data_IF_481103167427
#
_entry.id   IF_481103167427
#
_cell.length_a   1.000
_cell.length_b   1.000
_cell.length_c   1.000
_cell.angle_alpha   90.00
_cell.angle_beta   90.00
_cell.angle_gamma   90.00
#
_symmetry.space_group_name_H-M   'P 1'
#
loop_
_entity.id
_entity.type
_entity.pdbx_description
1 polymer ?
#
# COMPACT_ATOMS: atom_id res chain seq x y z
N UNK A 1 -9.17 -37.53 -53.67
CA UNK A 1 -9.87 -36.37 -54.08
C UNK A 1 -10.48 -35.67 -52.89
N UNK A 2 -11.24 -36.10 -51.85
CA UNK A 2 -12.35 -35.87 -50.95
C UNK A 2 -11.58 -35.21 -49.98
N UNK A 3 -10.20 -35.53 -49.22
CA UNK A 3 -9.16 -35.51 -48.28
C UNK A 3 -9.10 -33.97 -48.45
N UNK A 4 -8.41 -33.70 -49.81
CA UNK A 4 -7.94 -32.54 -50.09
C UNK A 4 -9.17 -31.41 -49.71
N UNK A 5 -10.16 -31.97 -49.98
CA UNK A 5 -11.70 -30.50 -50.17
C UNK A 5 -12.39 -30.58 -48.86
N UNK A 6 -11.69 -31.32 -47.61
CA UNK A 6 -12.16 -31.21 -46.67
C UNK A 6 -11.00 -31.04 -45.64
N UNK A 7 -9.92 -30.40 -46.09
CA UNK A 7 -9.22 -29.80 -45.56
C UNK A 7 -8.56 -28.57 -45.82
N UNK A 8 -9.25 -28.32 -47.09
CA UNK A 8 -9.08 -27.31 -47.49
C UNK A 8 -10.36 -26.15 -46.61
N UNK A 9 -11.91 -26.89 -46.54
CA UNK A 9 -13.09 -26.46 -45.84
C UNK A 9 -12.81 -26.16 -44.91
N UNK A 10 -11.96 -27.37 -44.07
CA UNK A 10 -11.18 -27.09 -42.46
C UNK A 10 -10.60 -25.80 -42.32
N UNK A 11 -9.85 -25.85 -42.98
CA UNK A 11 -8.56 -24.68 -43.21
C UNK A 11 -9.57 -23.38 -43.49
N UNK A 12 -9.75 -23.24 -44.26
CA UNK A 12 -11.30 -21.82 -44.07
C UNK A 12 -12.03 -21.79 -43.44
N UNK A 13 -12.74 -22.82 -42.13
CA UNK A 13 -13.31 -22.43 -40.47
C UNK A 13 -12.86 -22.11 -40.25
N UNK A 14 -11.89 -22.78 -40.00
CA UNK A 14 -10.38 -21.80 -39.03
C UNK A 14 -10.02 -20.67 -38.98
N UNK A 15 -10.04 -20.13 -40.09
CA UNK A 15 -9.53 -18.72 -40.70
C UNK A 15 -10.86 -18.28 -40.25
N UNK A 16 -11.49 -18.04 -40.82
CA UNK A 16 -13.41 -17.23 -40.34
C UNK A 16 -13.16 -17.35 -38.96
N UNK A 17 -13.15 -18.64 -38.00
CA UNK A 17 -13.57 -18.54 -36.23
C UNK A 17 -12.02 -17.28 -36.29
N UNK A 18 -10.86 -17.47 -36.81
CA UNK A 18 -9.69 -16.77 -36.14
C UNK A 18 -10.17 -15.10 -36.63
N UNK A 19 -10.50 -14.86 -37.84
CA UNK A 19 -11.32 -13.78 -38.57
C UNK A 19 -12.41 -13.18 -37.01
N UNK A 20 -12.93 -13.85 -36.84
CA UNK A 20 -14.14 -13.32 -36.35
C UNK A 20 -13.86 -13.22 -34.53
N UNK A 21 -12.65 -14.28 -34.41
CA UNK A 21 -11.80 -13.67 -33.64
C UNK A 21 -11.28 -12.82 -32.70
N UNK A 22 -10.40 -12.01 -34.23
CA UNK A 22 -9.93 -10.69 -33.95
C UNK A 22 -10.69 -9.73 -34.03
N UNK A 23 -11.76 -9.60 -34.61
CA UNK A 23 -12.90 -8.60 -34.68
C UNK A 23 -13.55 -8.93 -33.54
N UNK A 24 -13.93 -9.72 -32.60
CA UNK A 24 -14.28 -9.89 -31.62
C UNK A 24 -13.50 -9.31 -30.30
N UNK A 25 -11.84 -9.63 -30.12
CA UNK A 25 -10.66 -8.98 -29.51
C UNK A 25 -10.67 -7.82 -29.70
N UNK A 26 -10.74 -6.87 -30.73
CA UNK A 26 -10.19 -5.78 -31.02
C UNK A 26 -11.63 -5.00 -31.05
N UNK A 27 -12.80 -5.49 -30.95
CA UNK A 27 -14.12 -4.43 -30.24
C UNK A 27 -14.11 -4.75 -28.70
N UNK A 28 -13.64 -5.64 -28.32
CA UNK A 28 -13.73 -5.37 -26.67
C UNK A 28 -12.27 -4.50 -26.16
N UNK A 29 -10.94 -4.48 -27.23
CA UNK A 29 -10.03 -3.46 -26.76
C UNK A 29 -10.49 -2.51 -27.25
N UNK A 30 -11.43 -2.13 -27.96
CA UNK A 30 -12.25 -0.67 -28.21
C UNK A 30 -12.71 -0.68 -26.68
N UNK A 31 -13.71 -1.25 -26.27
CA UNK A 31 -14.33 -0.47 -24.99
C UNK A 31 -13.68 -0.63 -23.97
N UNK A 32 -12.45 -1.07 -23.58
CA UNK A 32 -11.06 -1.25 -22.44
C UNK A 32 -10.78 0.21 -22.42
N UNK A 33 -10.74 0.67 -23.68
CA UNK A 33 -10.13 1.86 -24.05
C UNK A 33 -10.83 2.94 -24.14
N UNK A 34 -12.04 2.71 -24.31
CA UNK A 34 -13.17 4.27 -24.10
C UNK A 34 -13.51 3.84 -22.75
N UNK A 35 -14.03 2.93 -21.95
CA UNK A 35 -13.95 2.58 -20.57
C UNK A 35 -13.19 3.48 -19.71
N UNK A 36 -11.84 3.63 -19.87
CA UNK A 36 -10.44 3.80 -19.50
C UNK A 36 -10.29 5.70 -19.46
N UNK A 37 -10.74 6.11 -21.01
CA UNK A 37 -11.18 7.64 -21.01
C UNK A 37 -11.73 8.18 -20.70
N UNK A 38 -13.40 7.85 -20.85
CA UNK A 38 -14.47 7.94 -20.00
C UNK A 38 -14.46 8.33 -18.39
N UNK A 39 -13.84 7.03 -17.49
CA UNK A 39 -13.19 6.73 -16.65
C UNK A 39 -12.63 8.04 -15.89
N UNK A 40 -11.96 8.65 -16.84
CA UNK A 40 -10.54 9.60 -16.47
C UNK A 40 -11.17 11.11 -16.54
N UNK A 41 -12.11 11.35 -17.91
CA UNK A 41 -12.63 12.41 -18.00
C UNK A 41 -13.65 12.58 -16.47
N UNK A 42 -14.49 11.63 -16.25
CA UNK A 42 -15.21 11.63 -14.89
C UNK A 42 -14.60 12.11 -13.40
N UNK A 43 -13.14 11.30 -13.65
CA UNK A 43 -12.06 11.88 -12.19
C UNK A 43 -11.58 13.08 -12.54
N UNK A 44 -11.38 13.70 -13.90
CA UNK A 44 -10.90 15.27 -13.92
C UNK A 44 -12.01 15.90 -13.60
N UNK A 45 -13.10 15.48 -13.82
CA UNK A 45 -14.32 16.41 -13.17
C UNK A 45 -14.65 16.69 -11.93
N UNK A 46 -14.13 15.70 -11.37
CA UNK A 46 -14.38 15.46 -10.17
C UNK A 46 -12.69 16.24 -9.54
N UNK A 47 -11.73 16.91 -10.19
CA UNK A 47 -10.63 17.81 -9.45
C UNK A 47 -9.20 16.97 -9.63
N UNK A 48 -9.34 15.37 -9.97
CA UNK A 48 -8.57 14.56 -10.12
C UNK A 48 -7.28 14.90 -11.65
N UNK A 49 -6.01 14.74 -11.17
CA UNK A 49 -5.20 14.28 -12.23
C UNK A 49 -5.47 13.09 -13.05
N UNK A 50 -5.91 12.94 -14.02
CA UNK A 50 -5.55 11.71 -14.56
C UNK A 50 -4.70 12.00 -16.05
N UNK A 51 -3.43 11.48 -15.90
CA UNK A 51 -2.73 12.06 -17.81
C UNK A 51 -2.41 10.50 -17.81
N UNK A 52 -1.49 10.54 -19.03
CA UNK A 52 -0.65 9.61 -19.64
C UNK A 52 -0.30 10.50 -20.60
N UNK A 53 1.41 10.21 -21.45
CA UNK A 53 2.03 10.22 -23.12
C UNK A 53 0.97 9.69 -24.10
N UNK A 54 0.80 8.31 -24.08
CA UNK A 54 0.59 7.56 -25.36
C UNK A 54 0.02 6.41 -24.43
N UNK A 55 -0.99 5.41 -25.25
CA UNK A 55 -2.25 4.60 -24.36
C UNK A 55 -2.08 3.75 -25.98
N UNK A 56 -1.88 2.74 -26.00
CA UNK A 56 -1.53 1.40 -27.07
C UNK A 56 -2.24 0.13 -26.40
N UNK A 57 -3.38 -0.40 -28.07
CA UNK A 57 -3.76 -1.49 -27.31
C UNK A 57 -2.51 -2.67 -27.49
N UNK A 58 -2.70 -3.75 -25.92
CA UNK A 58 -1.80 -5.15 -26.22
C UNK A 58 -2.10 -6.21 -25.52
N UNK A 59 -1.75 -7.39 -25.97
CA UNK A 59 -1.71 -8.36 -25.27
C UNK A 59 -2.91 -9.64 -26.09
N UNK A 60 -2.79 -9.35 -27.36
CA UNK A 60 -3.70 -9.77 -28.43
C UNK A 60 -2.44 -11.41 -28.59
N UNK A 61 -3.02 -12.48 -28.81
CA UNK A 61 -5.05 -12.38 -28.99
C UNK A 61 -5.73 -13.10 -27.56
N UNK A 62 -4.64 -13.71 -26.53
CA UNK A 62 -5.09 -13.93 -25.20
C UNK A 62 -5.64 -13.34 -24.01
N UNK A 63 -5.17 -12.04 -24.02
CA UNK A 63 -5.41 -11.28 -23.06
C UNK A 63 -6.47 -9.76 -24.42
N UNK A 64 -6.52 -8.93 -22.97
CA UNK A 64 -6.52 -7.49 -23.62
C UNK A 64 -6.51 -6.47 -22.46
N UNK A 65 -5.55 -5.53 -23.37
CA UNK A 65 -5.08 -4.51 -22.24
C UNK A 65 -4.63 -3.62 -22.61
N UNK A 66 -4.02 -2.29 -22.41
CA UNK A 66 -4.07 -1.41 -22.51
C UNK A 66 -2.02 -1.23 -22.16
N UNK A 67 -1.18 -0.28 -22.71
CA UNK A 67 -0.24 -0.22 -22.27
C UNK A 67 -0.08 2.07 -22.46
N UNK A 68 -0.03 2.12 -21.16
CA UNK A 68 0.27 3.54 -21.20
C UNK A 68 1.74 3.73 -20.37
N UNK A 69 2.50 4.90 -21.20
CA UNK A 69 3.50 5.82 -21.59
C UNK A 69 3.35 6.75 -20.06
N UNK A 70 4.20 6.98 -18.98
CA UNK A 70 4.45 8.11 -18.22
C UNK A 70 3.01 8.25 -17.49
N UNK A 71 2.40 7.28 -17.04
CA UNK A 71 0.90 7.69 -16.36
C UNK A 71 1.09 8.46 -15.03
N UNK A 72 0.16 9.36 -14.87
CA UNK A 72 0.10 10.42 -14.22
C UNK A 72 -1.52 10.31 -13.09
N UNK A 73 -1.46 10.06 -12.10
CA UNK A 73 -2.92 10.03 -11.14
C UNK A 73 -2.02 10.96 -9.61
N UNK A 74 -3.37 11.95 -9.83
CA UNK A 74 -3.41 12.85 -8.48
C UNK A 74 -4.72 13.29 -7.76
N UNK A 75 -4.88 12.49 -6.37
CA UNK A 75 -6.04 12.46 -5.67
C UNK A 75 -6.02 14.25 -5.23
N UNK A 76 -7.15 14.63 -5.58
CA UNK A 76 -7.03 16.18 -4.34
C UNK A 76 -6.81 16.58 -2.95
N UNK A 77 -5.99 17.50 -3.04
CA UNK A 77 -4.94 17.53 -1.45
C UNK A 77 -4.93 15.72 -1.27
N UNK A 78 -4.42 15.21 -1.66
CA UNK A 78 -4.25 13.83 -1.51
C UNK A 78 -3.14 13.39 -2.30
N UNK A 79 -2.32 11.65 -2.29
CA UNK A 79 -1.23 11.37 -2.91
C UNK A 79 -1.26 11.35 -4.62
N UNK A 80 0.34 11.87 -5.23
CA UNK A 80 0.02 11.93 -6.43
C UNK A 80 0.97 10.90 -6.72
N UNK A 81 0.78 10.11 -7.86
CA UNK A 81 1.42 9.25 -8.26
C UNK A 81 2.10 9.02 -9.86
N UNK A 82 3.20 9.21 -9.87
CA UNK A 82 4.09 8.78 -11.43
C UNK A 82 4.52 8.26 -11.58
N UNK A 83 4.47 7.07 -12.50
CA UNK A 83 5.20 5.93 -13.37
C UNK A 83 5.73 6.42 -14.42
N UNK A 84 6.36 5.40 -15.04
CA UNK A 84 7.60 5.53 -16.03
C UNK A 84 6.66 4.70 -17.25
N UNK A 85 6.15 3.32 -16.64
CA UNK A 85 4.69 2.64 -17.84
C UNK A 85 3.98 1.92 -16.92
N UNK A 86 3.00 1.99 -17.24
CA UNK A 86 1.50 0.84 -16.45
C UNK A 86 1.27 -0.16 -18.05
N UNK A 87 1.29 -1.09 -17.59
CA UNK A 87 0.48 -2.07 -18.18
C UNK A 87 -0.90 -2.75 -17.72
N UNK A 88 -2.04 -2.48 -18.28
CA UNK A 88 -3.27 -3.33 -17.87
C UNK A 88 -3.51 -4.18 -18.85
N UNK A 89 -4.26 -5.58 -17.73
CA UNK A 89 -4.39 -6.49 -19.06
C UNK A 89 -5.54 -7.33 -18.01
N UNK A 90 -6.37 -7.67 -19.15
CA UNK A 90 -7.40 -8.90 -18.56
C UNK A 90 -7.63 -10.15 -19.04
N UNK A 91 -8.78 -10.82 -19.10
CA UNK A 91 -9.27 -11.86 -20.11
C UNK A 91 -10.23 -11.32 -21.38
N UNK A 92 -10.43 -11.82 -21.98
CA UNK A 92 -11.13 -11.32 -23.20
C UNK A 92 -12.78 -11.35 -22.75
N UNK A 93 -13.09 -12.93 -21.83
CA UNK A 93 -14.12 -12.68 -21.48
C UNK A 93 -14.39 -12.66 -20.07
N UNK A 94 -13.41 -12.24 -19.57
CA UNK A 94 -13.79 -12.05 -18.11
C UNK A 94 -12.87 -10.70 -17.44
N UNK A 95 -13.60 -9.34 -17.63
CA UNK A 95 -12.81 -8.07 -17.69
C UNK A 95 -13.18 -7.87 -16.16
N UNK A 96 -13.70 -8.54 -14.86
CA UNK A 96 -13.60 -8.42 -13.43
C UNK A 96 -12.47 -8.45 -12.92
N UNK A 97 -11.64 -9.58 -13.33
CA UNK A 97 -9.90 -9.55 -12.98
C UNK A 97 -9.31 -8.69 -13.95
N UNK A 98 -8.44 -7.86 -13.21
CA UNK A 98 -7.96 -6.92 -14.26
C UNK A 98 -6.59 -6.77 -13.35
N UNK A 99 -5.22 -7.28 -13.83
CA UNK A 99 -3.99 -6.96 -13.56
C UNK A 99 -3.53 -6.07 -13.98
N UNK A 100 -2.93 -5.00 -13.31
CA UNK A 100 -2.20 -4.18 -13.47
C UNK A 100 -0.61 -4.01 -13.14
N UNK A 101 0.50 -3.86 -14.39
CA UNK A 101 2.12 -3.85 -13.96
C UNK A 101 2.27 -2.82 -14.42
N UNK A 102 3.60 -2.08 -13.28
CA UNK A 102 4.25 -0.78 -13.04
C UNK A 102 5.76 -0.99 -13.02
N UNK A 103 6.72 -1.20 -13.57
CA UNK A 103 7.69 -1.17 -13.43
C UNK A 103 8.76 -0.20 -13.82
N UNK A 104 9.33 -0.06 -13.34
CA UNK A 104 10.74 0.96 -13.52
C UNK A 104 10.66 2.02 -12.50
N UNK A 105 10.78 3.17 -12.66
CA UNK A 105 10.47 4.33 -11.97
C UNK A 105 9.10 4.79 -11.73
N UNK A 106 9.10 5.23 -10.43
CA UNK A 106 7.80 5.90 -9.66
C UNK A 106 8.33 7.23 -8.89
N UNK A 107 7.26 8.37 -9.05
CA UNK A 107 7.35 9.40 -7.90
C UNK A 107 5.70 9.46 -6.95
N UNK A 108 6.03 9.26 -5.83
CA UNK A 108 5.09 9.91 -5.29
C UNK A 108 5.48 10.74 -4.43
N UNK A 109 4.13 11.37 -4.59
CA UNK A 109 4.38 13.18 -3.59
C UNK A 109 2.76 12.90 -3.07
N UNK A 110 2.86 13.55 -1.52
CA UNK A 110 1.29 13.77 -1.30
C UNK A 110 1.56 13.87 0.51
N UNK A 111 0.59 14.15 1.61
CA UNK A 111 0.92 14.99 2.58
C UNK A 111 2.02 14.33 3.32
N UNK A 112 2.23 13.21 3.36
CA UNK A 112 3.52 12.50 4.43
C UNK A 112 4.62 12.89 3.88
N UNK A 113 4.96 13.87 2.15
CA UNK A 113 5.77 14.18 1.42
C UNK A 113 6.15 13.49 0.25
N UNK A 114 7.20 13.50 -0.41
CA UNK A 114 7.80 12.77 -1.07
C UNK A 114 8.71 11.92 -1.81
N UNK A 115 8.33 10.48 -2.40
CA UNK A 115 9.30 9.58 -2.56
C UNK A 115 9.65 9.51 -3.86
N UNK A 116 10.57 9.24 -4.65
CA UNK A 116 11.11 8.44 -5.85
C UNK A 116 11.85 7.00 -5.33
N UNK A 117 11.33 5.91 -6.38
CA UNK A 117 11.47 4.63 -5.76
C UNK A 117 11.47 4.09 -7.49
N UNK A 118 12.53 3.23 -7.25
CA UNK A 118 12.30 1.96 -8.54
C UNK A 118 11.37 0.95 -8.44
N UNK A 119 10.97 0.12 -9.00
CA UNK A 119 10.89 -1.64 -8.55
C UNK A 119 11.13 -2.12 -9.59
N UNK A 120 11.67 -3.23 -9.49
CA UNK A 120 11.99 -4.66 -10.57
C UNK A 120 10.63 -4.47 -10.85
N UNK A 121 9.58 -5.25 -10.36
CA UNK A 121 8.02 -6.00 -10.29
C UNK A 121 7.46 -5.07 -9.04
N UNK A 122 6.32 -4.68 -10.18
CA UNK A 122 4.99 -3.78 -9.34
C UNK A 122 3.51 -4.05 -9.96
N UNK A 123 2.99 -5.08 -9.66
CA UNK A 123 1.40 -5.74 -9.99
C UNK A 123 0.71 -5.45 -8.58
N UNK A 124 -0.90 -4.76 -9.34
CA UNK A 124 -1.75 -4.63 -8.69
C UNK A 124 -2.64 -5.53 -9.21
N UNK A 125 -3.11 -6.53 -8.72
CA UNK A 125 -4.13 -7.14 -9.07
C UNK A 125 -5.82 -7.06 -7.98
N UNK A 126 -6.49 -6.46 -9.60
CA UNK A 126 -8.00 -5.90 -9.24
C UNK A 126 -8.74 -6.73 -8.90
N UNK A 127 -9.97 -7.61 -8.52
CA UNK A 127 -11.18 -8.27 -8.54
C UNK A 127 -12.20 -7.17 -8.70
N UNK A 128 -12.98 -7.12 -9.62
CA UNK A 128 -14.17 -6.36 -9.86
C UNK A 128 -15.47 -6.82 -9.51
N UNK A 129 -16.86 -6.08 -9.10
CA UNK A 129 -17.86 -6.70 -9.26
C UNK A 129 -18.34 -6.63 -10.39
N UNK A 130 -19.73 -6.72 -11.16
CA UNK A 130 -20.07 -6.25 -12.34
C UNK A 130 -20.39 -4.89 -12.47
N UNK A 131 -20.58 -3.73 -11.62
CA UNK A 131 -21.01 -2.65 -11.65
C UNK A 131 -19.51 -1.72 -11.73
N UNK A 132 -18.08 -2.37 -11.76
CA UNK A 132 -17.22 -1.78 -11.45
C UNK A 132 -16.37 -1.45 -10.49
N UNK A 133 -16.86 -1.97 -8.89
CA UNK A 133 -16.73 -1.38 -7.92
C UNK A 133 -15.76 -2.42 -6.97
N UNK A 134 -14.63 -2.21 -6.60
CA UNK A 134 -13.31 -3.16 -6.29
C UNK A 134 -14.06 -3.76 -4.82
N UNK A 135 -14.13 -5.10 -5.29
CA UNK A 135 -14.16 -6.25 -4.26
C UNK A 135 -12.85 -6.66 -3.42
N UNK A 136 -11.45 -6.76 -4.46
CA UNK A 136 -10.10 -7.37 -3.72
C UNK A 136 -9.60 -6.03 -4.51
N UNK A 137 -8.35 -5.66 -3.33
CA UNK A 137 -7.21 -5.03 -4.91
C UNK A 137 -5.98 -6.03 -3.61
N UNK A 138 -5.03 -6.30 -4.52
CA UNK A 138 -3.71 -6.90 -3.87
C UNK A 138 -2.61 -6.47 -4.94
N UNK A 139 -1.91 -5.73 -3.95
CA UNK A 139 -0.59 -5.37 -4.78
C UNK A 139 0.56 -5.78 -4.18
N UNK A 140 1.75 -6.18 -5.15
CA UNK A 140 2.65 -7.16 -5.22
C UNK A 140 3.91 -6.06 -5.82
N UNK A 141 4.82 -6.21 -4.89
CA UNK A 141 6.14 -5.65 -5.78
C UNK A 141 6.97 -6.60 -5.25
N UNK A 142 8.31 -6.28 -6.28
CA UNK A 142 9.36 -6.92 -5.71
C UNK A 142 10.90 -6.32 -6.16
N UNK A 143 12.03 -6.25 -5.36
CA UNK A 143 13.30 -5.20 -6.00
C UNK A 143 12.97 -3.89 -6.17
N UNK A 144 12.29 -2.63 -4.71
CA UNK A 144 11.68 -1.68 -4.84
C UNK A 144 13.29 -1.04 -4.16
N UNK A 145 13.36 0.22 -4.76
CA UNK A 145 15.03 0.94 -4.58
C UNK A 145 14.53 2.62 -4.23
N UNK A 146 14.71 2.88 -3.41
CA UNK A 146 15.08 4.26 -3.48
C UNK A 146 16.48 5.11 -2.41
N UNK A 147 17.44 5.35 -3.16
CA UNK A 147 18.48 5.96 -2.91
C UNK A 147 19.45 4.50 -2.39
N UNK A 148 20.00 5.10 -1.06
CA UNK A 148 20.30 3.67 -0.48
C UNK A 148 19.23 3.29 0.29
N UNK A 149 18.26 2.98 0.50
CA UNK A 149 16.88 1.80 0.82
C UNK A 149 16.64 0.55 -0.19
N UNK A 150 16.54 0.24 0.33
CA UNK A 150 15.60 -1.29 -0.13
C UNK A 150 14.69 -1.77 0.59
N UNK A 151 14.02 -2.60 -0.50
CA UNK A 151 12.94 -3.28 0.20
C UNK A 151 13.06 -4.66 -1.19
N UNK A 152 13.27 -5.68 -0.37
CA UNK A 152 12.96 -7.04 -1.28
C UNK A 152 11.80 -7.23 -1.90
N UNK A 153 10.71 -7.01 -0.75
CA UNK A 153 8.89 -7.98 -1.39
C UNK A 153 8.10 -6.84 -0.71
N UNK A 154 7.47 -6.02 -1.10
CA UNK A 154 5.96 -5.58 -0.37
C UNK A 154 5.03 -6.33 -1.25
N UNK A 155 3.85 -6.80 -0.20
CA UNK A 155 2.97 -7.10 -0.56
C UNK A 155 1.54 -6.29 0.23
N UNK A 156 0.63 -5.74 -0.27
CA UNK A 156 -0.55 -5.13 0.89
C UNK A 156 -1.70 -5.73 -0.50
N UNK A 157 -3.02 -5.82 0.66
CA UNK A 157 -4.30 -5.52 0.20
C UNK A 157 -5.87 -4.47 0.58
N UNK A 158 -6.64 -4.80 -0.03
CA UNK A 158 -7.59 -3.98 0.06
C UNK A 158 -8.67 -4.80 0.22
N UNK A 159 -10.29 -4.85 0.75
CA UNK A 159 -10.82 -5.42 0.75
C UNK A 159 -12.17 -4.95 1.56
N UNK A 160 -12.98 -4.27 0.63
CA UNK A 160 -14.38 -3.36 0.81
C UNK A 160 -15.59 -5.07 1.33
N UNK A 161 -15.78 -4.55 2.33
CA UNK A 161 -16.91 -5.47 2.98
C UNK A 161 -18.10 -5.62 2.45
N UNK A 162 -18.77 -4.43 1.23
CA UNK A 162 -19.43 -4.47 0.98
C UNK A 162 -21.24 -3.91 1.65
N UNK A 163 -20.85 -3.67 3.14
CA UNK A 163 -21.63 -3.44 3.61
C UNK A 163 -22.77 -2.05 3.57
N UNK A 164 -24.09 -2.70 3.51
CA UNK A 164 -25.20 -1.63 3.22
C UNK A 164 -25.45 -0.50 4.25
N UNK A 165 -25.73 0.59 4.60
CA UNK A 165 -25.74 1.53 5.24
C UNK A 165 -25.04 0.96 6.59
N UNK A 166 -23.33 0.88 7.08
CA UNK A 166 -23.04 0.58 8.14
C UNK A 166 -23.01 1.34 9.08
N UNK A 167 -23.17 1.05 10.52
CA UNK A 167 -22.84 1.66 11.50
C UNK A 167 -21.31 2.19 11.92
N UNK A 168 -21.31 3.17 12.95
CA UNK A 168 -19.74 4.01 12.92
C UNK A 168 -18.82 2.83 13.13
N UNK A 169 -19.03 1.51 14.00
CA UNK A 169 -18.02 0.73 14.67
C UNK A 169 -18.39 -0.55 13.43
N UNK A 170 -19.33 -0.15 12.61
CA UNK A 170 -18.95 -1.73 11.70
C UNK A 170 -17.88 -1.66 10.66
N UNK A 171 -16.77 -2.58 10.87
CA UNK A 171 -15.65 -2.56 9.60
C UNK A 171 -16.35 -3.02 8.42
N UNK A 172 -16.06 -1.97 7.47
CA UNK A 172 -16.37 -1.33 6.27
C UNK A 172 -15.49 -1.68 4.88
N UNK A 173 -14.08 -2.45 5.53
CA UNK A 173 -12.97 -2.35 4.87
C UNK A 173 -11.89 -3.28 5.57
N UNK A 174 -11.11 -4.33 5.43
CA UNK A 174 -10.14 -5.06 5.75
C UNK A 174 -8.33 -4.52 4.81
N UNK A 175 -7.61 -4.25 5.44
CA UNK A 175 -6.77 -3.94 4.91
C UNK A 175 -5.18 -4.64 5.44
N UNK A 176 -4.49 -4.83 4.46
CA UNK A 176 -3.09 -5.71 5.10
C UNK A 176 -1.85 -4.83 4.48
N UNK A 177 -0.43 -4.68 4.79
CA UNK A 177 0.59 -4.16 4.20
C UNK A 177 2.00 -4.95 4.84
N UNK A 178 2.64 -5.73 4.33
CA UNK A 178 4.33 -6.06 4.44
C UNK A 178 4.98 -5.81 3.77
N UNK A 179 5.98 -5.40 4.32
CA UNK A 179 7.04 -5.17 3.63
C UNK A 179 8.41 -6.17 4.43
N UNK A 180 8.96 -6.80 3.43
CA UNK A 180 10.28 -7.86 3.88
C UNK A 180 11.55 -7.78 3.28
N UNK A 181 12.72 -7.95 4.20
CA UNK A 181 13.61 -7.58 3.62
C UNK A 181 14.80 -6.15 3.53
N UNK A 182 14.10 -5.16 4.24
CA UNK A 182 14.26 -4.08 4.41
C UNK A 182 15.63 -3.57 4.78
N UNK A 183 16.22 -2.92 3.70
CA UNK A 183 17.45 -1.86 3.77
C UNK A 183 16.96 -1.04 4.14
N UNK A 184 17.43 -0.21 5.36
CA UNK A 184 17.61 1.43 5.86
C UNK A 184 18.68 2.02 5.11
N UNK A 185 18.59 3.32 4.94
CA UNK A 185 19.63 4.18 5.01
C UNK A 185 20.85 4.58 6.07
N UNK A 186 21.98 5.28 5.24
CA UNK A 186 23.09 5.33 6.34
C UNK A 186 22.63 6.21 7.65
N UNK A 187 22.83 6.23 8.69
CA UNK A 187 22.32 6.71 10.32
C UNK A 187 21.30 6.38 11.14
N UNK A 188 20.07 5.95 10.13
CA UNK A 188 19.01 5.62 10.65
C UNK A 188 19.11 4.15 11.55
N UNK A 189 19.79 3.38 11.11
CA UNK A 189 20.28 2.11 11.58
C UNK A 189 21.44 2.13 12.45
N UNK A 190 21.53 2.86 13.31
CA UNK A 190 23.02 3.26 13.75
C UNK A 190 22.72 2.33 15.14
N UNK A 191 21.66 1.88 15.82
CA UNK A 191 21.88 0.86 16.80
C UNK A 191 21.69 -0.46 16.61
N UNK A 192 20.25 -0.49 15.47
CA UNK A 192 19.57 -1.35 15.06
C UNK A 192 19.91 -2.41 14.04
N UNK A 193 20.97 -1.79 13.76
CA UNK A 193 21.80 -1.79 12.54
C UNK A 193 20.93 -1.57 11.22
N UNK A 194 21.14 -1.79 9.95
CA UNK A 194 20.40 -1.46 8.44
C UNK A 194 19.31 -2.48 8.51
N UNK A 195 19.23 -3.66 8.49
CA UNK A 195 18.27 -4.23 7.70
C UNK A 195 17.51 -4.99 9.01
N UNK A 196 16.40 -4.37 8.49
CA UNK A 196 15.06 -5.01 9.38
C UNK A 196 14.24 -6.81 8.44
N UNK A 197 14.31 -7.32 8.84
CA UNK A 197 13.64 -8.19 8.50
C UNK A 197 12.35 -8.23 8.20
N UNK A 198 11.20 -7.54 8.52
CA UNK A 198 9.85 -7.69 8.48
C UNK A 198 9.08 -6.25 8.85
N UNK A 199 8.45 -5.29 8.02
CA UNK A 199 7.21 -4.73 8.87
C UNK A 199 6.25 -4.93 8.37
N UNK A 200 4.84 -5.74 8.99
CA UNK A 200 3.66 -6.21 8.97
C UNK A 200 2.43 -5.36 9.19
N UNK A 201 1.77 -4.95 8.76
CA UNK A 201 0.19 -4.25 9.44
C UNK A 201 -0.74 -4.75 8.80
N UNK A 202 -1.81 -5.28 10.15
CA UNK A 202 -2.85 -5.57 9.24
C UNK A 202 -4.39 -4.99 10.13
N UNK A 203 -5.58 -4.79 9.52
CA UNK A 203 -6.51 -4.57 10.16
C UNK A 203 -7.96 -3.88 9.45
N UNK A 204 -8.86 -3.66 10.24
CA UNK A 204 -10.34 -3.12 9.41
C UNK A 204 -10.41 -1.35 9.19
N UNK A 205 -10.62 -1.16 8.68
CA UNK A 205 -11.47 0.61 8.54
C UNK A 205 -12.81 0.18 9.24
N UNK A 206 -13.41 0.83 10.33
CA UNK A 206 -14.46 1.07 11.00
C UNK A 206 -15.61 2.61 10.73
N UNK A 207 -16.79 2.10 10.16
CA UNK A 207 -17.73 3.18 9.88
C UNK A 207 -17.97 3.64 8.39
N UNK A 208 -18.71 4.15 7.38
CA UNK A 208 -18.97 4.55 6.40
C UNK A 208 -17.72 4.85 5.95
N UNK A 209 -16.57 4.16 4.72
CA UNK A 209 -15.75 4.83 4.04
C UNK A 209 -16.10 6.22 3.36
N UNK A 210 -14.79 6.53 3.08
CA UNK A 210 -14.84 8.14 2.51
C UNK A 210 -15.21 7.69 1.61
N UNK A 211 -15.92 8.37 0.72
CA UNK A 211 -16.59 8.16 -0.88
C UNK A 211 -15.57 8.80 -1.48
N UNK A 212 -13.90 9.58 -1.48
CA UNK A 212 -12.87 8.96 -2.05
C UNK A 212 -11.96 9.35 -1.30
N UNK A 213 -10.54 8.99 -1.72
CA UNK A 213 -9.32 9.24 -1.34
C UNK A 213 -8.79 10.89 -1.09
N UNK A 214 -9.42 11.36 -1.20
CA UNK A 214 -9.36 13.45 -1.48
C UNK A 214 -9.01 13.34 0.40
N UNK A 215 -8.24 14.82 -0.12
CA UNK A 215 -8.23 15.09 1.54
C UNK A 215 -9.31 15.86 2.51
N UNK A 216 -10.09 16.15 2.04
CA UNK A 216 -11.57 16.74 2.21
C UNK A 216 -12.27 15.48 2.87
N UNK A 217 -12.33 14.52 1.99
CA UNK A 217 -13.31 13.28 2.26
C UNK A 217 -12.60 12.30 3.21
N UNK A 218 -11.28 12.12 3.80
CA UNK A 218 -10.63 12.35 4.68
C UNK A 218 -10.53 12.77 6.35
N UNK A 219 -10.38 13.65 5.84
CA UNK A 219 -10.41 14.40 7.11
C UNK A 219 -11.99 14.42 7.81
N UNK A 220 -13.04 14.70 6.85
CA UNK A 220 -14.65 14.74 6.78
C UNK A 220 -14.69 13.82 7.52
N UNK A 221 -14.40 12.55 7.30
CA UNK A 221 -14.30 11.15 7.64
C UNK A 221 -13.70 11.13 9.11
N UNK A 222 -13.19 11.44 9.37
CA UNK A 222 -12.14 11.46 10.55
C UNK A 222 -12.96 12.33 11.48
N UNK A 223 -12.92 13.33 11.16
CA UNK A 223 -14.31 14.43 12.09
C UNK A 223 -15.54 13.54 12.09
N UNK A 224 -16.02 12.44 11.54
CA UNK A 224 -17.40 11.92 11.96
C UNK A 224 -17.09 11.14 12.45
N UNK A 225 -15.80 10.71 13.36
CA UNK A 225 -15.45 9.36 13.93
C UNK A 225 -15.13 8.20 13.74
N UNK A 226 -14.18 8.44 11.91
CA UNK A 226 -13.27 7.49 11.35
C UNK A 226 -12.61 7.15 12.19
N UNK A 227 -12.22 5.43 12.38
CA UNK A 227 -11.37 4.88 12.98
C UNK A 227 -10.47 3.98 11.94
N UNK A 228 -9.42 3.64 12.00
CA UNK A 228 -8.26 2.37 11.98
C UNK A 228 -8.37 1.81 13.36
N UNK A 229 -8.88 0.53 13.44
CA UNK A 229 -8.56 -0.63 14.15
C UNK A 229 -7.23 -1.64 13.60
N UNK A 230 -5.82 -1.50 14.03
CA UNK A 230 -5.20 -2.27 13.91
C UNK A 230 -5.30 -3.31 14.48
N UNK A 231 -5.32 -4.70 13.97
CA UNK A 231 -5.11 -6.19 14.49
C UNK A 231 -3.90 -6.63 14.68
N UNK A 232 -2.99 -6.42 13.86
CA UNK A 232 -1.64 -6.58 14.20
C UNK A 232 -0.98 -5.95 13.71
N UNK A 233 0.19 -5.49 14.36
CA UNK A 233 1.07 -4.03 13.85
C UNK A 233 2.46 -5.44 14.16
N UNK A 234 3.46 -5.88 13.17
CA UNK A 234 4.47 -6.44 13.73
C UNK A 234 5.71 -5.92 12.65
N UNK A 235 6.79 -5.54 13.84
CA UNK A 235 8.22 -5.41 13.06
C UNK A 235 8.93 -6.35 13.56
N UNK A 236 9.85 -6.49 12.69
CA UNK A 236 10.82 -7.55 13.30
C UNK A 236 12.08 -6.71 12.63
N UNK A 237 13.16 -6.52 13.67
CA UNK A 237 14.71 -5.29 12.87
C UNK A 237 15.54 -5.76 14.66
N UNK A 238 16.23 -6.83 14.40
CA UNK A 238 16.98 -7.75 14.84
C UNK A 238 17.77 -6.90 15.60
N UNK A 239 18.15 -7.00 17.16
CA UNK A 239 17.26 -7.97 18.26
C UNK A 239 16.00 -7.38 18.17
N UNK A 240 15.48 -6.31 18.28
CA UNK A 240 14.52 -5.77 18.57
C UNK A 240 13.21 -6.80 17.86
N UNK A 241 12.36 -6.98 18.35
CA UNK A 241 10.62 -7.25 17.81
C UNK A 241 9.59 -6.59 18.70
N UNK A 242 9.03 -6.12 17.91
CA UNK A 242 8.08 -4.99 18.09
C UNK A 242 6.40 -6.04 17.53
N UNK A 243 5.51 -6.28 18.82
CA UNK A 243 4.50 -6.75 18.00
C UNK A 243 3.47 -5.60 18.88
N UNK A 244 1.87 -5.10 18.18
CA UNK A 244 1.34 -4.05 18.91
C UNK A 244 -0.29 -4.11 18.01
N UNK A 245 -1.13 -4.07 19.12
CA UNK A 245 -2.27 -3.69 18.25
C UNK A 245 -3.23 -2.36 19.17
N UNK A 246 -3.85 -2.34 18.57
CA UNK A 246 -4.55 -0.75 18.88
C UNK A 246 -5.76 -0.03 17.77
N UNK A 247 -5.60 1.45 17.89
CA UNK A 247 -6.46 2.21 16.91
C UNK A 247 -6.08 3.35 16.79
N UNK A 248 -5.79 3.36 15.42
CA UNK A 248 -5.37 5.25 14.83
C UNK A 248 -6.57 5.87 13.78
N UNK A 249 -6.60 7.11 14.44
CA UNK A 249 -7.55 7.99 13.76
C UNK A 249 -6.70 9.49 13.37
N UNK A 250 -7.42 10.43 12.90
CA UNK A 250 -6.51 11.57 12.79
C UNK A 250 -7.16 12.66 13.60
N UNK A 251 -6.39 13.62 14.28
CA UNK A 251 -6.46 14.29 15.32
C UNK A 251 -6.94 15.84 14.26
N UNK A 252 -7.58 16.63 15.17
CA UNK A 252 -8.28 17.76 14.36
C UNK A 252 -7.64 18.66 13.40
N UNK A 253 -6.25 18.71 13.61
CA UNK A 253 -5.37 19.06 12.65
C UNK A 253 -5.03 17.88 11.73
N UNK A 254 -5.65 16.88 11.63
CA UNK A 254 -5.51 15.80 10.57
C UNK A 254 -3.96 15.23 10.46
N UNK A 255 -3.61 15.13 11.91
CA UNK A 255 -2.63 14.06 12.13
C UNK A 255 -2.52 13.18 12.86
N UNK A 256 -1.77 12.01 12.78
CA UNK A 256 -1.95 10.88 13.15
C UNK A 256 -2.14 10.65 14.41
N UNK A 257 -3.20 10.42 15.35
CA UNK A 257 -3.38 10.04 16.85
C UNK A 257 -3.85 8.46 16.87
N UNK A 258 -2.97 7.75 17.26
CA UNK A 258 -3.11 6.72 17.88
C UNK A 258 -2.73 5.95 19.10
N UNK A 259 -3.35 5.00 19.83
CA UNK A 259 -3.24 4.43 20.99
C UNK A 259 -3.02 2.69 20.98
N UNK A 260 -2.21 2.16 21.18
CA UNK A 260 -1.59 1.08 21.30
C UNK A 260 -0.99 0.46 22.11
N UNK A 261 -1.43 -0.90 22.01
CA UNK A 261 -0.80 -1.82 22.96
C UNK A 261 0.58 -2.44 22.57
N UNK A 262 1.81 -2.66 22.56
CA UNK A 262 2.64 -3.03 22.27
C UNK A 262 3.26 -4.27 23.19
N UNK A 263 4.11 -5.17 22.73
CA UNK A 263 5.22 -5.65 23.29
C UNK A 263 6.43 -5.86 22.79
N UNK A 264 7.44 -5.52 23.50
CA UNK A 264 9.18 -5.76 22.93
C UNK A 264 9.70 -6.64 22.89
N UNK A 265 10.30 -7.46 22.39
CA UNK A 265 10.98 -8.49 22.28
C UNK A 265 13.08 -8.13 22.12
N UNK A 266 13.82 -8.59 22.80
CA UNK A 266 15.08 -8.53 22.62
C UNK A 266 15.65 -7.05 23.29
N UNK A 267 14.57 -6.58 23.88
CA UNK A 267 15.24 -5.22 24.60
C UNK A 267 16.37 -5.47 25.44
N UNK A 268 16.80 -6.82 26.22
CA UNK A 268 18.26 -6.85 26.68
C UNK A 268 19.46 -6.66 25.70
N UNK A 269 18.98 -7.35 24.86
CA UNK A 269 20.53 -6.81 23.60
C UNK A 269 19.99 -5.61 22.90
N UNK A 270 19.20 -4.91 22.94
CA UNK A 270 19.09 -3.74 22.32
C UNK A 270 19.82 -2.92 24.07
N UNK A 271 19.39 -2.79 24.95
CA UNK A 271 20.46 -2.09 25.63
C UNK A 271 21.86 -2.28 25.93
N UNK A 272 22.31 -3.59 25.43
CA UNK A 272 23.77 -4.11 25.04
C UNK A 272 24.22 -2.61 23.84
N UNK A 273 23.72 -3.02 23.15
CA UNK A 273 24.03 -2.00 21.73
C UNK A 273 23.88 -0.69 22.30
N UNK A 274 23.09 -0.29 22.81
CA UNK A 274 22.60 1.31 23.22
C UNK A 274 24.03 1.87 23.80
N UNK A 275 24.63 0.74 24.78
CA UNK A 275 25.75 1.17 25.50
C UNK A 275 27.38 0.99 24.37
N UNK A 276 27.40 -0.12 23.50
CA UNK A 276 27.85 -0.01 22.95
C UNK A 276 28.19 0.96 22.06
N UNK A 277 27.30 1.85 21.29
CA UNK A 277 26.94 2.82 20.45
C UNK A 277 27.17 3.99 21.56
N UNK A 278 27.36 4.28 22.57
CA UNK A 278 27.27 5.34 23.59
C UNK A 278 26.46 6.43 23.84
N UNK A 279 25.17 5.54 23.18
CA UNK A 279 23.96 6.19 23.88
C UNK A 279 23.54 6.32 25.01
N UNK A 280 23.78 5.39 25.74
CA UNK A 280 23.79 5.28 27.16
C UNK A 280 25.20 4.92 27.94
N UNK A 281 25.48 5.44 28.55
CA UNK A 281 26.38 4.67 29.42
C UNK A 281 25.81 3.40 30.30
N UNK A 282 26.94 2.78 30.49
CA UNK A 282 27.18 0.90 31.15
C UNK A 282 26.20 0.84 32.38
N UNK A 283 26.08 1.98 32.70
CA UNK A 283 25.41 1.71 34.40
C UNK A 283 23.76 2.22 34.09
N UNK A 284 23.72 3.23 33.14
CA UNK A 284 22.37 3.44 33.16
C UNK A 284 21.54 1.97 32.40
N UNK A 285 22.42 1.74 31.17
CA UNK A 285 22.13 0.69 30.38
C UNK A 285 21.87 -0.88 31.03
N UNK A 286 22.51 -0.44 32.16
CA UNK A 286 21.87 -2.29 33.10
C UNK A 286 21.00 -2.23 34.03
N UNK A 287 20.86 -1.10 34.60
CA UNK A 287 19.83 -0.27 35.43
C UNK A 287 18.42 -0.36 34.33
N UNK A 288 18.37 0.24 33.35
CA UNK A 288 17.59 0.34 32.53
C UNK A 288 16.86 -1.54 32.30
N UNK A 289 17.94 -2.30 32.29
CA UNK A 289 18.16 -3.42 31.36
C UNK A 289 17.34 -4.62 32.56
N UNK A 290 17.87 -4.15 34.24
CA UNK A 290 17.07 -4.78 35.05
C UNK A 290 15.80 -4.64 35.16
N UNK A 291 15.19 -3.44 35.30
CA UNK A 291 14.25 -2.52 35.24
C UNK A 291 13.08 -3.33 34.01
N UNK A 292 13.53 -3.63 33.30
CA UNK A 292 12.97 -4.17 31.93
C UNK A 292 12.28 -5.58 31.96
N UNK A 293 13.74 -6.36 32.85
CA UNK A 293 13.62 -7.69 32.85
C UNK A 293 12.07 -7.80 34.05
N UNK A 294 12.24 -6.74 34.93
CA UNK A 294 11.73 -7.14 36.07
C UNK A 294 9.61 -7.02 35.69
N UNK A 295 9.75 -6.24 34.61
CA UNK A 295 8.62 -5.69 33.94
C UNK A 295 7.90 -6.82 32.86
N UNK A 296 9.11 -7.42 32.11
CA UNK A 296 9.19 -8.21 31.18
C UNK A 296 7.81 -9.72 31.61
N UNK A 297 7.12 -10.13 30.87
CA UNK A 297 6.35 -11.48 30.79
C UNK A 297 6.23 -12.11 29.30
N UNK A 298 6.35 -13.57 29.95
CA UNK A 298 6.54 -14.76 28.81
C UNK A 298 4.92 -14.40 27.75
N UNK A 299 5.30 -14.04 26.03
CA UNK A 299 4.91 -14.12 24.98
C UNK A 299 3.81 -15.39 25.17
N UNK A 300 2.91 -15.54 23.86
CA UNK A 300 2.52 -17.00 23.68
C UNK A 300 3.73 -18.03 23.53
N UNK A 301 5.30 -17.93 23.01
CA UNK A 301 5.82 -19.04 22.94
C UNK A 301 7.08 -18.96 24.23
N UNK A 302 6.29 -18.36 25.15
CA UNK A 302 7.04 -18.17 26.27
C UNK A 302 8.53 -17.43 26.27
N UNK A 303 8.73 -16.86 25.51
CA UNK A 303 9.93 -15.52 25.50
C UNK A 303 9.54 -14.42 26.17
N UNK A 304 10.49 -13.88 27.10
CA UNK A 304 11.02 -12.31 27.46
C UNK A 304 10.17 -11.08 26.67
N UNK A 305 9.13 -10.54 26.73
CA UNK A 305 8.30 -9.50 26.51
C UNK A 305 8.11 -8.39 27.00
N UNK A 306 8.06 -7.26 26.98
CA UNK A 306 7.88 -6.01 27.82
C UNK A 306 6.63 -5.52 27.46
N UNK A 307 5.72 -5.66 28.08
CA UNK A 307 4.47 -4.85 27.46
C UNK A 307 4.59 -3.17 27.94
N UNK A 308 4.29 -2.79 26.90
CA UNK A 308 4.46 -1.39 27.02
C UNK A 308 3.16 -0.50 26.04
N UNK A 309 3.00 0.55 26.91
CA UNK A 309 1.22 1.54 25.76
C UNK A 309 2.38 2.41 24.78
N UNK A 310 1.69 2.47 23.70
CA UNK A 310 2.49 3.29 22.66
C UNK A 310 1.43 4.46 22.52
N UNK A 311 1.63 5.24 22.36
CA UNK A 311 1.16 6.82 21.93
C UNK A 311 1.46 7.39 20.63
N UNK A 312 1.13 7.78 19.91
CA UNK A 312 0.82 8.72 18.99
C UNK A 312 0.46 10.10 19.27
N UNK A 313 0.75 11.01 19.23
CA UNK A 313 -0.12 12.24 19.64
C UNK A 313 0.66 13.96 19.38
N UNK A 314 0.68 14.82 18.91
CA UNK A 314 1.07 16.21 18.88
C UNK A 314 2.61 15.68 18.05
N UNK A 315 2.78 14.58 17.12
CA UNK A 315 3.33 14.61 16.56
C UNK A 315 4.71 13.47 16.96
N UNK A 316 4.37 13.64 18.49
CA UNK A 316 5.24 12.94 19.02
C UNK A 316 4.61 10.87 19.47
N UNK A 317 5.87 10.44 19.46
CA UNK A 317 5.67 8.60 19.75
C UNK A 317 5.96 8.04 21.02
N UNK A 318 5.05 8.25 21.96
CA UNK A 318 5.33 8.07 23.49
C UNK A 318 5.13 6.70 23.83
N UNK A 319 5.64 6.48 24.93
CA UNK A 319 5.70 5.34 25.23
C UNK A 319 5.95 5.60 27.40
N UNK A 320 4.14 5.58 27.86
CA UNK A 320 3.44 5.95 28.54
C UNK A 320 4.14 7.53 28.45
N UNK A 321 4.62 8.04 29.85
CA UNK A 321 5.22 9.88 29.83
C UNK A 321 6.48 10.20 29.23
N UNK A 322 7.34 8.71 28.30
CA UNK A 322 8.60 8.99 27.90
C UNK A 322 8.22 9.04 26.02
N UNK A 323 8.52 10.77 25.69
CA UNK A 323 8.79 10.39 24.48
C UNK A 323 10.14 9.49 24.10
N UNK A 324 9.69 9.01 23.21
CA UNK A 324 10.63 8.18 22.43
C UNK A 324 10.86 8.28 20.71
N UNK A 325 10.03 9.20 19.78
CA UNK A 325 10.11 9.60 18.99
C UNK A 325 9.45 10.71 18.42
N UNK A 326 9.37 10.59 17.06
CA UNK A 326 8.56 11.96 16.61
C UNK A 326 8.18 11.18 15.13
N UNK A 327 6.56 11.68 14.82
CA UNK A 327 6.07 11.01 13.57
C UNK A 327 5.99 12.41 12.88
N UNK A 328 6.89 12.82 11.12
CA UNK A 328 6.99 13.95 10.65
C UNK A 328 4.77 13.94 10.16
N UNK A 329 5.06 15.69 10.62
CA UNK A 329 3.64 15.65 10.21
C UNK A 329 2.70 16.10 8.78
N UNK A 330 1.85 15.66 8.21
CA UNK A 330 0.98 15.49 7.26
C UNK A 330 0.70 16.94 6.76
N UNK A 331 0.92 17.27 5.59
CA UNK A 331 1.07 18.88 4.89
C UNK A 331 0.52 18.46 3.88
N UNK A 332 -1.31 18.30 4.50
CA UNK A 332 -2.56 18.77 3.26
C UNK A 332 -2.86 19.45 2.35
N UNK A 333 -1.90 20.57 2.45
CA UNK A 333 -1.77 21.86 2.04
C UNK A 333 -0.93 21.44 0.27
N UNK A 334 0.37 20.96 0.93
CA UNK A 334 1.28 20.51 -0.31
C UNK A 334 0.63 19.60 -1.07
N UNK A 335 -1.12 18.80 -1.11
CA UNK A 335 -0.77 17.99 -2.37
C UNK A 335 -1.96 18.81 -2.64
N UNK A 336 -2.64 19.86 -2.80
CA UNK A 336 -3.76 20.66 -3.66
C UNK A 336 -2.91 21.57 -4.16
N UNK A 337 -1.24 21.07 -4.64
CA UNK A 337 -0.60 22.75 -5.37
C UNK A 337 -0.15 22.66 -6.78
N UNK A 338 0.13 21.31 -7.08
CA UNK A 338 0.88 21.20 -7.93
C UNK A 338 0.05 20.95 -9.75
N UNK A 339 -0.62 22.06 -9.82
CA UNK A 339 -0.99 22.33 -11.33
C UNK A 339 0.79 22.09 -12.63
N UNK A 340 1.46 21.67 -12.86
CA UNK A 340 2.51 21.49 -13.67
C UNK A 340 2.33 21.82 -15.32
N UNK A 341 2.46 23.19 -15.52
CA UNK A 341 2.39 23.86 -16.53
C UNK A 341 3.25 22.52 -17.50
#
# INVERSE_FOLDING_TARGET
>A
MPIRRLSLAAALAVAVLAGLYAAYWFHVAGEVRKGLEHWAEDRRAQGWTVAWESMEPQGFPLRVGLALAAPELAVPGGVAWRGQALALSARPHDLTRVTLSAPGRHRLSGPAGGAEFSAGELLLDLDLDRAGRIELATLKGSALASGSTAVATLAASWDPLGVAAPAHDTPTARFSAAAGSIRLPEGLGAVLGRDAALIAIDGHVRGPLPPSPAASDLLAWSAAGGVIELEHLEVDWEPVAVEADGTLALDGAGQPLAALSARVRGFGALMDRLAEARVLDAGTAAAARMVLSLMARPDAQGRPAVPVPLTVQDGGVWMGPARIGSVPPLNWSAASGMTIR
#
